data_IF_493769234259
#
_entry.id   IF_493769234259
#
_cell.length_a   1.000
_cell.length_b   1.000
_cell.length_c   1.000
_cell.angle_alpha   90.00
_cell.angle_beta   90.00
_cell.angle_gamma   90.00
#
_symmetry.space_group_name_H-M   'P 1'
#
loop_
_entity.id
_entity.type
_entity.pdbx_description
1 polymer ?
#
# COMPACT_ATOMS: atom_id res chain seq x y z
N UNK A 1 10.55 11.50 -0.24
CA UNK A 1 11.63 9.67 -0.77
C UNK A 1 12.57 11.06 -1.62
N UNK A 2 13.07 11.90 -2.71
CA UNK A 2 14.47 12.61 -2.79
C UNK A 2 15.25 12.78 -2.31
N UNK A 3 14.73 13.79 -1.00
CA UNK A 3 15.59 14.23 0.07
C UNK A 3 16.42 12.89 0.63
N UNK A 4 15.50 12.14 1.17
CA UNK A 4 16.09 11.24 1.98
C UNK A 4 16.96 10.56 1.17
N UNK A 5 16.83 9.93 0.07
CA UNK A 5 17.64 9.54 -1.17
C UNK A 5 18.47 10.32 -1.70
N UNK A 6 18.73 11.43 -1.17
CA UNK A 6 20.22 12.56 -1.29
C UNK A 6 19.89 12.63 -2.95
N UNK A 7 18.99 12.71 -3.34
CA UNK A 7 19.03 13.52 -4.84
C UNK A 7 18.49 15.11 -4.79
N UNK A 8 17.67 15.33 -3.48
CA UNK A 8 17.86 17.28 -3.76
C UNK A 8 17.53 17.52 -1.96
N UNK A 9 18.24 18.13 -1.89
CA UNK A 9 18.68 18.84 -0.88
C UNK A 9 17.62 19.48 -0.19
N UNK A 10 17.44 19.29 1.33
CA UNK A 10 16.77 19.78 2.35
C UNK A 10 16.90 21.82 1.92
N UNK A 11 15.35 22.42 1.71
CA UNK A 11 15.58 24.14 2.37
C UNK A 11 15.40 23.99 3.96
N UNK A 12 15.27 23.07 4.67
CA UNK A 12 15.49 23.01 6.13
C UNK A 12 15.17 21.78 6.89
N UNK A 13 15.51 21.32 7.98
CA UNK A 13 15.23 21.04 8.76
C UNK A 13 16.57 19.48 8.27
N UNK A 14 16.15 18.41 9.62
CA UNK A 14 17.18 17.34 9.20
C UNK A 14 16.61 15.85 8.76
N UNK A 15 16.80 14.88 8.49
CA UNK A 15 16.90 13.32 8.21
C UNK A 15 18.26 13.01 8.48
N UNK A 16 17.70 11.71 9.09
CA UNK A 16 18.92 10.64 10.05
C UNK A 16 18.12 9.20 8.74
N UNK A 17 19.65 8.65 8.57
CA UNK A 17 18.81 7.23 8.22
C UNK A 17 19.65 5.81 8.63
N UNK A 18 19.07 5.41 10.25
CA UNK A 18 19.78 4.24 10.85
C UNK A 18 21.13 5.17 11.67
N UNK A 19 20.73 6.64 12.08
CA UNK A 19 21.19 7.18 12.99
C UNK A 19 22.52 7.70 12.17
N UNK A 20 22.57 8.46 10.92
CA UNK A 20 23.55 9.08 9.72
C UNK A 20 22.76 9.93 9.67
N UNK A 21 23.43 11.21 9.58
CA UNK A 21 22.80 11.76 8.78
C UNK A 21 23.08 12.21 7.27
N UNK A 22 22.29 12.26 6.46
CA UNK A 22 21.71 12.69 4.91
C UNK A 22 22.86 13.11 4.46
N UNK A 23 23.42 14.46 5.07
CA UNK A 23 24.16 15.60 4.27
C UNK A 23 25.19 15.21 4.46
N UNK A 24 26.11 15.40 5.91
CA UNK A 24 26.89 14.68 6.35
C UNK A 24 27.87 13.55 6.55
N UNK A 25 27.28 12.64 6.85
CA UNK A 25 26.78 11.09 6.32
C UNK A 25 26.80 10.37 5.37
N UNK A 26 26.44 11.20 3.82
CA UNK A 26 25.60 10.94 2.75
C UNK A 26 25.78 9.17 2.22
N UNK A 27 27.18 9.08 2.21
CA UNK A 27 27.93 7.33 1.59
C UNK A 27 27.27 6.53 2.13
N UNK A 28 27.62 6.52 4.06
CA UNK A 28 26.52 5.94 4.97
C UNK A 28 25.23 5.71 4.95
N UNK A 29 24.37 6.51 4.59
CA UNK A 29 23.32 6.68 4.29
C UNK A 29 22.88 5.76 2.70
N UNK A 30 23.15 6.68 1.92
CA UNK A 30 23.07 5.91 0.14
C UNK A 30 23.41 4.80 -0.24
N UNK A 31 24.32 4.21 0.82
CA UNK A 31 24.86 2.58 0.83
C UNK A 31 24.11 1.85 1.54
N UNK A 32 22.59 2.16 2.23
CA UNK A 32 22.04 1.70 2.89
C UNK A 32 20.41 1.82 1.87
N UNK A 33 20.34 2.78 1.21
CA UNK A 33 19.39 2.88 0.32
C UNK A 33 19.38 2.18 -1.07
N UNK A 34 18.64 1.98 -0.79
CA UNK A 34 18.10 1.38 -2.68
C UNK A 34 16.90 2.37 -3.08
N UNK A 35 16.81 2.84 -3.91
CA UNK A 35 15.60 3.10 -4.83
C UNK A 35 15.76 3.17 -6.08
N UNK A 36 14.19 2.72 -6.40
CA UNK A 36 13.25 2.41 -7.28
C UNK A 36 12.41 3.88 -8.58
N UNK A 37 12.59 4.71 -8.86
CA UNK A 37 11.79 5.62 -9.35
C UNK A 37 10.77 5.20 -9.84
N UNK A 38 9.65 6.61 -10.02
CA UNK A 38 8.73 6.03 -10.81
C UNK A 38 8.83 5.83 -12.08
N UNK A 39 10.00 6.46 -12.71
CA UNK A 39 10.03 6.54 -13.95
C UNK A 39 11.08 5.36 -14.46
N UNK A 40 10.91 4.86 -15.80
CA UNK A 40 11.78 3.60 -16.20
C UNK A 40 13.10 4.09 -17.13
N UNK A 41 13.89 4.63 -16.23
CA UNK A 41 15.22 4.90 -16.83
C UNK A 41 15.88 4.02 -17.21
N UNK A 42 16.47 3.38 -18.14
CA UNK A 42 17.37 2.42 -18.29
C UNK A 42 18.20 2.41 -19.54
N UNK A 43 19.33 2.00 -19.44
CA UNK A 43 20.25 2.45 -20.83
C UNK A 43 19.57 0.79 -21.46
N UNK A 44 19.51 1.45 -23.12
CA UNK A 44 18.55 0.12 -23.85
C UNK A 44 19.18 -0.71 -24.41
N UNK A 45 20.95 -0.71 -24.30
CA UNK A 45 21.72 -1.61 -25.18
C UNK A 45 22.13 -2.95 -23.82
N UNK A 46 22.18 -2.30 -22.81
CA UNK A 46 23.07 -3.51 -21.81
C UNK A 46 21.81 -4.63 -21.92
N UNK A 47 22.43 -5.67 -21.06
CA UNK A 47 21.92 -7.11 -20.55
C UNK A 47 21.37 -7.14 -19.49
N UNK A 48 20.60 -7.71 -19.05
CA UNK A 48 20.30 -7.70 -17.32
C UNK A 48 21.20 -7.93 -16.54
N UNK A 49 21.67 -8.74 -16.37
CA UNK A 49 23.15 -8.91 -15.29
C UNK A 49 23.85 -8.03 -15.31
N UNK A 50 24.79 -7.49 -16.61
CA UNK A 50 25.94 -6.46 -16.89
C UNK A 50 25.03 -5.02 -16.13
N UNK A 51 23.52 -4.72 -16.30
CA UNK A 51 23.02 -3.22 -15.71
C UNK A 51 23.14 -3.46 -13.99
N UNK A 52 22.66 -4.89 -13.37
CA UNK A 52 22.53 -4.84 -12.40
C UNK A 52 24.28 -5.05 -11.24
N UNK A 53 24.90 -5.88 -12.27
CA UNK A 53 26.40 -5.99 -12.28
C UNK A 53 27.02 -4.64 -11.82
N UNK A 54 26.84 -3.80 -12.80
CA UNK A 54 27.58 -2.25 -12.65
C UNK A 54 26.81 -1.97 -11.22
N UNK A 55 25.41 -1.80 -11.27
CA UNK A 55 24.59 -0.67 -10.34
C UNK A 55 25.80 -1.37 -9.00
N UNK A 56 26.15 -2.48 -8.72
CA UNK A 56 26.59 -2.85 -7.49
C UNK A 56 27.97 -2.23 -7.31
N UNK A 57 28.67 -2.14 -8.54
CA UNK A 57 29.78 -1.15 -8.77
C UNK A 57 29.95 0.20 -8.40
N UNK A 58 29.04 0.97 -8.94
CA UNK A 58 28.61 2.41 -8.57
C UNK A 58 29.01 2.44 -6.81
N UNK A 59 28.46 1.72 -6.41
CA UNK A 59 28.73 1.81 -4.81
C UNK A 59 29.61 1.40 -4.59
N UNK A 60 30.85 1.54 -5.03
CA UNK A 60 31.82 1.10 -4.49
C UNK A 60 31.91 -0.69 -3.92
N UNK A 61 31.48 -1.42 -4.09
CA UNK A 61 30.64 -2.93 -3.69
C UNK A 61 31.73 -4.13 -4.59
N UNK A 62 32.47 -5.18 -4.16
CA UNK A 62 33.27 -6.04 -4.89
C UNK A 62 32.18 -6.80 -5.66
N UNK A 63 32.36 -7.41 -6.88
CA UNK A 63 31.65 -8.24 -7.51
C UNK A 63 31.37 -9.41 -6.85
N UNK A 64 29.78 -9.69 -7.05
CA UNK A 64 29.47 -10.50 -6.32
C UNK A 64 28.32 -11.66 -7.02
N UNK A 65 28.38 -12.56 -8.22
CA UNK A 65 28.01 -13.15 -9.08
C UNK A 65 26.43 -13.47 -8.39
N UNK A 66 27.08 -14.76 -7.48
CA UNK A 66 26.24 -15.31 -7.12
C UNK A 66 25.11 -14.51 -6.15
N UNK A 67 25.58 -13.49 -5.75
CA UNK A 67 23.97 -12.83 -5.05
C UNK A 67 22.91 -11.78 -6.28
N UNK A 68 23.87 -11.36 -7.31
CA UNK A 68 23.79 -10.96 -8.44
C UNK A 68 22.20 -12.18 -9.29
N UNK A 69 22.72 -13.23 -9.02
CA UNK A 69 22.02 -14.36 -9.50
C UNK A 69 20.65 -14.44 -8.18
N UNK A 70 20.89 -14.63 -7.16
CA UNK A 70 19.50 -14.95 -6.53
C UNK A 70 19.05 -13.49 -6.40
N UNK A 71 19.38 -12.59 -6.46
CA UNK A 71 18.18 -11.07 -6.96
C UNK A 71 17.01 -11.28 -7.90
N UNK A 72 18.02 -11.86 -9.17
CA UNK A 72 17.19 -12.15 -10.43
C UNK A 72 16.41 -13.21 -10.33
N UNK A 73 16.56 -14.12 -9.89
CA UNK A 73 16.00 -15.24 -9.77
C UNK A 73 14.72 -15.24 -8.38
N UNK A 74 14.71 -14.58 -7.20
CA UNK A 74 13.90 -13.64 -6.94
C UNK A 74 12.63 -12.91 -7.65
N UNK A 75 13.16 -12.33 -8.32
CA UNK A 75 12.66 -11.24 -9.18
C UNK A 75 12.25 -12.02 -10.59
N UNK A 76 12.23 -13.38 -10.53
CA UNK A 76 11.66 -13.87 -12.12
C UNK A 76 12.43 -13.32 -13.58
N UNK A 77 13.98 -13.09 -13.03
CA UNK A 77 14.29 -12.86 -14.63
C UNK A 77 15.46 -12.99 -14.34
N UNK A 78 15.75 -14.27 -14.17
CA UNK A 78 17.36 -15.23 -14.28
C UNK A 78 17.25 -15.64 -15.53
N UNK A 79 16.11 -16.16 -16.30
CA UNK A 79 15.84 -16.79 -17.65
C UNK A 79 16.47 -16.14 -18.71
N UNK A 80 16.41 -14.24 -18.16
CA UNK A 80 16.50 -13.36 -18.95
C UNK A 80 17.80 -12.20 -19.21
N UNK A 81 18.62 -12.97 -18.27
CA UNK A 81 19.28 -12.10 -17.78
C UNK A 81 20.95 -11.58 -18.59
N UNK A 82 20.81 -12.50 -19.62
CA UNK A 82 21.75 -12.37 -21.30
C UNK A 82 20.66 -11.42 -22.05
N UNK A 83 19.68 -11.07 -21.95
CA UNK A 83 18.63 -10.16 -22.52
C UNK A 83 19.07 -8.72 -22.31
N UNK A 84 18.97 -8.30 -23.60
CA UNK A 84 19.30 -6.58 -23.93
C UNK A 84 17.43 -6.03 -23.25
N UNK A 85 17.95 -4.77 -21.98
CA UNK A 85 16.76 -4.11 -21.93
C UNK A 85 15.66 -3.41 -22.17
N UNK A 86 15.80 -3.33 -23.77
CA UNK A 86 15.43 -3.10 -24.92
C UNK A 86 14.11 -4.14 -25.15
N UNK A 87 14.51 -5.82 -25.13
CA UNK A 87 13.56 -6.56 -25.39
C UNK A 87 12.83 -6.55 -24.22
N UNK A 88 12.73 -6.11 -23.12
CA UNK A 88 11.93 -6.27 -22.18
C UNK A 88 10.45 -5.94 -22.00
N UNK A 89 9.78 -6.39 -21.24
CA UNK A 89 8.64 -5.72 -21.14
C UNK A 89 8.51 -4.55 -20.34
N UNK A 90 7.81 -3.94 -20.05
CA UNK A 90 7.29 -2.71 -18.93
C UNK A 90 7.61 -3.40 -17.56
N UNK A 91 6.49 -4.43 -17.13
CA UNK A 91 7.02 -5.03 -15.78
C UNK A 91 8.18 -5.55 -15.66
N UNK A 92 9.18 -6.28 -16.43
CA UNK A 92 10.21 -6.92 -16.62
C UNK A 92 11.43 -5.58 -16.32
N UNK A 93 11.05 -4.44 -17.50
CA UNK A 93 12.43 -3.36 -16.88
C UNK A 93 11.75 -2.75 -15.42
N UNK A 94 10.76 -2.95 -15.11
CA UNK A 94 10.43 -2.52 -13.51
C UNK A 94 11.19 -3.09 -12.84
N UNK A 95 10.93 -4.93 -12.80
CA UNK A 95 11.54 -5.80 -11.63
C UNK A 95 13.59 -5.46 -11.90
N UNK A 96 14.05 -5.12 -13.19
CA UNK A 96 15.08 -4.86 -13.09
C UNK A 96 15.73 -4.11 -12.49
N UNK A 97 14.66 -2.00 -12.66
CA UNK A 97 14.90 -1.59 -11.71
C UNK A 97 14.87 -1.84 -9.74
N UNK A 98 14.49 -2.81 -9.43
CA UNK A 98 14.39 -3.07 -8.59
C UNK A 98 15.65 -3.89 -8.02
N UNK A 99 15.97 -4.76 -9.23
CA UNK A 99 16.99 -5.46 -8.92
C UNK A 99 18.73 -4.55 -8.92
N UNK A 100 18.27 -3.33 -9.49
CA UNK A 100 19.50 -2.40 -9.82
C UNK A 100 19.52 -1.72 -7.95
N UNK A 101 18.26 -1.62 -7.41
CA UNK A 101 18.22 -1.19 -6.55
C UNK A 101 18.60 -1.66 -4.94
N UNK A 102 18.48 -3.38 -5.17
CA UNK A 102 19.13 -4.41 -4.18
C UNK A 102 20.84 -4.74 -4.68
N UNK A 103 21.29 -4.45 -5.64
CA UNK A 103 22.29 -4.90 -5.80
C UNK A 103 23.52 -4.91 -4.70
N UNK A 104 23.06 -3.83 -4.46
CA UNK A 104 24.47 -3.25 -3.15
C UNK A 104 24.23 -3.71 -1.85
N UNK A 105 22.75 -4.93 -1.71
CA UNK A 105 22.47 -5.30 -0.04
C UNK A 105 22.25 -3.73 0.93
N UNK A 106 21.31 -2.65 0.23
CA UNK A 106 20.18 -2.12 1.22
C UNK A 106 19.62 -2.73 2.38
N UNK A 107 19.74 -1.83 3.13
CA UNK A 107 18.98 -2.72 4.35
C UNK A 107 16.98 -1.48 4.37
N UNK A 108 16.97 -0.79 2.89
CA UNK A 108 16.02 -0.11 2.89
C UNK A 108 15.63 0.43 1.79
N UNK A 109 14.39 0.02 1.27
CA UNK A 109 14.11 0.42 -0.43
C UNK A 109 13.16 0.76 -0.57
N UNK A 110 13.42 1.94 -1.37
CA UNK A 110 12.25 3.20 -1.41
C UNK A 110 11.63 2.59 -2.87
N UNK A 111 10.80 2.34 -2.88
CA UNK A 111 9.67 2.38 -4.37
C UNK A 111 8.74 3.23 -4.29
N UNK A 112 9.12 4.39 -5.48
CA UNK A 112 8.12 5.45 -5.84
C UNK A 112 7.32 5.30 -6.98
N UNK A 113 5.75 5.12 -6.52
CA UNK A 113 4.82 4.65 -7.17
C UNK A 113 5.19 3.28 -8.32
N UNK A 114 5.46 2.35 -7.30
CA UNK A 114 6.05 1.08 -8.18
C UNK A 114 4.92 0.90 -9.08
N UNK A 115 3.86 0.57 -9.17
CA UNK A 115 2.45 0.19 -9.76
C UNK A 115 1.60 1.18 -10.75
N UNK A 116 2.37 2.38 -10.68
CA UNK A 116 1.50 3.25 -11.88
C UNK A 116 2.06 3.70 -12.94
N UNK A 117 0.59 3.15 -13.68
CA UNK A 117 0.50 3.27 -15.20
C UNK A 117 0.77 1.55 -15.65
N UNK A 118 0.61 0.88 -14.72
CA UNK A 118 0.65 -0.55 -15.22
C UNK A 118 -0.91 -0.99 -14.49
N UNK A 119 -1.38 -2.50 -15.50
CA UNK A 119 -2.61 -3.18 -15.85
C UNK A 119 -2.87 -3.64 -14.34
N UNK A 120 -3.86 -4.50 -13.73
CA UNK A 120 -4.23 -5.19 -12.93
C UNK A 120 -3.61 -6.24 -12.72
N UNK A 121 -3.25 -7.33 -13.33
CA UNK A 121 -2.24 -8.64 -13.10
C UNK A 121 -1.13 -8.25 -13.20
N UNK A 122 -0.38 -6.93 -14.00
CA UNK A 122 1.20 -6.75 -13.58
C UNK A 122 1.27 -5.96 -12.06
N UNK A 123 0.33 -5.26 -11.91
CA UNK A 123 -0.23 -4.64 -10.33
C UNK A 123 0.29 -5.72 -9.22
N UNK A 124 -0.79 -7.21 -9.61
CA UNK A 124 -0.58 -8.21 -9.00
C UNK A 124 0.42 -9.00 -8.19
N UNK A 125 1.29 -8.97 -9.96
CA UNK A 125 2.67 -9.85 -9.62
C UNK A 125 3.45 -8.53 -8.91
N UNK A 126 3.40 -7.18 -8.86
CA UNK A 126 4.59 -6.55 -8.20
C UNK A 126 4.49 -6.73 -6.73
N UNK A 127 2.95 -6.51 -6.54
CA UNK A 127 2.42 -6.92 -5.26
C UNK A 127 3.56 -8.54 -4.51
N UNK A 128 3.30 -9.35 -5.14
CA UNK A 128 3.75 -10.57 -4.84
C UNK A 128 6.08 -10.25 -4.71
N UNK A 129 5.94 -9.61 -5.59
CA UNK A 129 7.64 -9.27 -5.60
C UNK A 129 8.14 -8.39 -4.22
N UNK A 130 7.08 -7.44 -3.65
CA UNK A 130 7.34 -6.63 -3.23
C UNK A 130 7.17 -7.48 -1.41
N UNK A 131 6.04 -8.56 -1.48
CA UNK A 131 5.90 -9.10 -0.56
C UNK A 131 7.05 -10.00 0.25
N UNK A 132 7.41 -11.12 -0.90
CA UNK A 132 8.63 -11.74 -1.06
C UNK A 132 9.77 -11.22 -0.40
N UNK A 133 10.44 -9.69 -1.23
CA UNK A 133 11.13 -8.93 -0.39
C UNK A 133 10.99 -8.87 0.75
N UNK A 134 10.32 -8.25 1.19
CA UNK A 134 9.52 -7.84 2.86
C UNK A 134 10.05 -9.02 3.88
N UNK A 135 9.73 -10.26 2.77
CA UNK A 135 10.45 -11.49 3.64
C UNK A 135 11.92 -12.03 3.91
N UNK A 136 12.69 -11.05 3.09
CA UNK A 136 14.29 -11.48 2.98
C UNK A 136 14.77 -10.26 3.74
N UNK A 137 14.15 -9.26 5.05
CA UNK A 137 14.37 -8.55 5.78
C UNK A 137 14.85 -6.89 5.88
N UNK A 138 14.41 -6.61 4.22
CA UNK A 138 14.69 -5.37 3.54
C UNK A 138 13.39 -4.42 4.16
N UNK A 139 13.68 -3.68 4.66
CA UNK A 139 13.01 -2.56 5.08
C UNK A 139 12.33 -1.82 3.68
N UNK A 140 10.59 -1.77 3.76
CA UNK A 140 10.34 -1.21 2.23
C UNK A 140 9.71 -0.09 2.49
N UNK A 141 9.64 0.87 1.60
CA UNK A 141 9.17 2.58 1.90
C UNK A 141 8.59 2.40 0.70
N UNK A 142 7.04 2.44 0.71
CA UNK A 142 6.89 2.68 -0.84
C UNK A 142 5.30 3.80 -0.76
N UNK A 143 5.55 4.52 -1.50
CA UNK A 143 4.60 5.58 -2.00
C UNK A 143 3.70 4.96 -2.91
N UNK A 144 1.96 5.37 -2.91
CA UNK A 144 1.35 5.21 -3.88
C UNK A 144 0.03 5.93 -3.23
N UNK A 145 -0.67 6.20 -4.97
CA UNK A 145 -2.02 6.93 -4.88
C UNK A 145 -3.15 6.01 -4.62
N UNK A 146 -2.54 4.70 -5.13
CA UNK A 146 -3.45 3.18 -4.93
C UNK A 146 -4.13 2.93 -3.86
N UNK A 147 -4.52 3.32 -2.84
CA UNK A 147 -5.41 2.79 -1.83
C UNK A 147 -5.05 0.99 -1.43
N UNK A 148 -5.86 0.59 -2.78
CA UNK A 148 -5.89 -0.76 -2.55
C UNK A 148 -4.59 -1.82 -2.33
N UNK A 149 -3.18 -0.86 -3.00
CA UNK A 149 -1.78 -1.31 -2.75
C UNK A 149 -1.56 -1.23 -1.29
N UNK A 150 -1.45 -0.21 -0.92
CA UNK A 150 -1.53 -0.04 0.60
C UNK A 150 -2.01 -1.37 1.38
N UNK A 151 -3.49 -0.93 1.33
CA UNK A 151 -3.95 -2.55 1.85
C UNK A 151 -3.64 -3.62 1.20
N UNK A 152 -3.09 -4.25 0.56
CA UNK A 152 -2.37 -4.95 0.03
C UNK A 152 -1.66 -5.82 0.60
N UNK A 153 -0.24 -4.48 1.14
CA UNK A 153 1.00 -5.36 1.11
C UNK A 153 1.78 -4.69 2.46
N UNK A 154 0.91 -2.97 2.73
CA UNK A 154 1.19 -2.60 3.87
C UNK A 154 1.53 -3.21 5.09
N UNK A 155 2.11 -2.73 6.22
CA UNK A 155 2.16 -3.22 7.50
C UNK A 155 1.70 -2.21 8.28
N UNK A 156 2.35 -0.92 8.13
CA UNK A 156 2.05 0.71 8.21
C UNK A 156 1.43 1.56 7.23
N UNK A 157 0.71 2.22 7.27
CA UNK A 157 0.32 3.56 6.54
C UNK A 157 0.56 4.80 7.28
N UNK A 158 1.39 5.94 6.44
CA UNK A 158 1.43 7.00 6.46
C UNK A 158 0.61 7.79 5.34
N UNK A 159 -0.38 8.86 6.00
CA UNK A 159 -1.14 9.35 5.13
C UNK A 159 -0.53 11.03 5.02
N UNK A 160 -0.65 11.32 4.05
CA UNK A 160 0.13 12.87 3.57
C UNK A 160 -0.88 13.33 2.76
N UNK A 161 -0.78 14.87 3.56
CA UNK A 161 -2.01 15.99 2.74
C UNK A 161 -1.42 17.62 2.56
N UNK A 162 -1.22 17.48 1.84
CA UNK A 162 -0.57 19.12 1.69
C UNK A 162 0.65 19.21 1.88
N UNK A 163 1.73 18.02 2.07
CA UNK A 163 2.87 18.27 2.13
C UNK A 163 3.14 17.64 4.13
N UNK A 164 1.90 17.55 4.68
CA UNK A 164 1.84 17.37 5.73
C UNK A 164 1.97 15.73 6.30
N UNK A 165 2.29 15.14 7.12
CA UNK A 165 2.03 14.09 7.42
C UNK A 165 1.02 13.76 8.13
N UNK A 166 -0.62 13.19 8.38
CA UNK A 166 -1.43 13.94 9.31
C UNK A 166 -1.59 12.25 10.00
N UNK A 167 -1.18 11.07 9.57
CA UNK A 167 -1.01 9.92 10.85
C UNK A 167 -0.36 9.30 10.20
N UNK A 168 0.68 8.44 10.74
CA UNK A 168 1.26 6.98 10.93
C UNK A 168 1.15 5.96 11.44
N UNK A 169 0.13 4.66 11.05
CA UNK A 169 -0.31 3.63 12.50
C UNK A 169 -0.22 2.58 11.43
N UNK A 170 0.15 1.57 12.49
CA UNK A 170 -0.19 0.14 11.63
C UNK A 170 -1.44 0.25 11.22
N UNK A 171 -1.41 -0.68 9.98
CA UNK A 171 -2.84 -0.48 9.00
C UNK A 171 -4.18 -1.33 10.01
N UNK A 172 -3.59 -2.44 10.92
CA UNK A 172 -4.59 -3.04 11.34
C UNK A 172 -5.31 -2.39 12.43
N UNK A 173 -4.46 -1.27 13.24
CA UNK A 173 -4.57 -0.77 14.15
C UNK A 173 -5.86 0.78 13.53
N UNK A 174 -5.13 1.29 12.44
CA UNK A 174 -5.93 2.09 11.85
C UNK A 174 -7.50 1.28 11.23
N UNK A 175 -7.37 0.46 10.96
CA UNK A 175 -8.65 -0.11 10.36
C UNK A 175 -9.51 -0.64 11.53
N UNK A 176 -8.84 -1.15 12.67
CA UNK A 176 -9.57 -1.04 14.02
C UNK A 176 -10.11 0.52 14.58
N UNK A 177 -9.55 1.13 14.75
CA UNK A 177 -9.68 2.82 15.10
C UNK A 177 -10.85 3.71 14.52
N UNK A 178 -10.51 3.60 13.07
CA UNK A 178 -11.59 4.38 12.10
C UNK A 178 -12.53 3.59 11.20
N UNK A 179 -12.07 2.40 11.70
CA UNK A 179 -12.99 1.20 10.69
C UNK A 179 -14.32 0.75 11.25
N UNK A 180 -15.16 1.43 10.95
CA UNK A 180 -16.91 1.04 11.02
C UNK A 180 -17.43 -0.25 10.03
N UNK A 181 -18.23 -1.38 10.65
CA UNK A 181 -18.90 -2.01 9.89
C UNK A 181 -20.42 -1.23 9.57
N UNK A 182 -20.72 -1.58 8.31
CA UNK A 182 -22.12 -1.00 7.80
C UNK A 182 -22.76 -2.37 8.03
N UNK A 183 -24.01 -2.23 8.62
CA UNK A 183 -24.95 -3.31 8.03
C UNK A 183 -26.18 -2.88 7.02
N UNK A 184 -26.31 -2.93 5.82
CA UNK A 184 -27.06 -2.82 5.09
C UNK A 184 -28.13 -3.72 5.35
N UNK A 185 -29.54 -3.43 5.78
CA UNK A 185 -30.80 -4.24 5.74
C UNK A 185 -31.81 -4.02 4.56
N UNK A 186 -32.09 -4.66 3.85
CA UNK A 186 -32.66 -4.64 2.53
C UNK A 186 -34.31 -5.18 3.19
N UNK A 187 -35.28 -4.39 2.53
CA UNK A 187 -36.63 -4.69 2.61
C UNK A 187 -37.48 -4.99 1.89
N UNK A 188 -38.12 -5.69 2.01
CA UNK A 188 -39.59 -6.25 0.89
C UNK A 188 -40.01 -4.95 0.13
N UNK A 189 -40.31 -4.02 1.24
CA UNK A 189 -41.35 -2.83 1.28
C UNK A 189 -40.82 -1.52 1.33
N UNK A 190 -41.02 -0.30 0.54
CA UNK A 190 -40.58 0.49 1.04
C UNK A 190 -40.87 1.12 2.12
N UNK A 191 -39.53 2.06 2.73
CA UNK A 191 -39.44 2.53 4.25
C UNK A 191 -39.83 4.36 3.92
N UNK A 192 -40.29 5.33 4.46
CA UNK A 192 -41.25 6.30 4.22
C UNK A 192 -40.05 6.81 5.59
N UNK A 193 -40.21 6.58 6.56
CA UNK A 193 -40.45 7.06 8.09
C UNK A 193 -39.74 5.80 8.44
N UNK A 194 -38.62 5.77 9.53
CA UNK A 194 -38.19 5.21 10.31
C UNK A 194 -39.05 5.13 11.68
N UNK A 195 -39.75 3.84 11.89
CA UNK A 195 -40.18 3.30 13.12
C UNK A 195 -39.90 3.95 14.72
N UNK A 196 -40.99 4.63 15.28
CA UNK A 196 -40.32 5.28 16.23
C UNK A 196 -39.34 4.38 17.50
N UNK A 197 -39.58 2.85 17.47
CA UNK A 197 -39.06 1.30 18.20
C UNK A 197 -37.70 1.57 17.44
N UNK A 198 -37.27 2.11 16.15
CA UNK A 198 -36.15 2.15 15.58
C UNK A 198 -35.32 2.74 16.00
N UNK A 199 -35.35 4.41 16.17
CA UNK A 199 -34.80 5.90 16.35
C UNK A 199 -33.80 5.46 17.71
N UNK A 200 -33.37 4.29 18.25
CA UNK A 200 -32.11 4.09 19.52
C UNK A 200 -31.40 3.81 17.88
N UNK A 201 -31.40 3.24 17.26
CA UNK A 201 -30.31 2.22 16.52
C UNK A 201 -29.63 3.25 15.17
N UNK A 202 -30.15 4.47 15.30
CA UNK A 202 -29.17 5.65 14.00
C UNK A 202 -29.03 5.10 13.26
N UNK A 203 -30.06 4.29 13.18
CA UNK A 203 -30.68 4.12 11.30
C UNK A 203 -30.24 4.64 10.28
N UNK A 204 -30.42 4.61 8.97
CA UNK A 204 -30.07 5.91 8.00
C UNK A 204 -30.96 5.04 6.93
N UNK A 205 -32.02 5.71 6.23
CA UNK A 205 -32.67 5.26 5.06
C UNK A 205 -31.57 5.50 3.26
N UNK A 206 -31.64 3.89 3.14
CA UNK A 206 -30.64 4.33 1.78
C UNK A 206 -31.29 4.78 0.47
N UNK A 207 -30.74 5.34 -0.60
CA UNK A 207 -30.96 6.13 -1.77
C UNK A 207 -32.56 5.46 -2.26
N UNK A 208 -32.50 4.09 -2.19
CA UNK A 208 -33.81 3.43 -2.98
C UNK A 208 -35.10 3.17 -2.07
N UNK A 209 -35.31 3.73 -0.77
CA UNK A 209 -36.26 3.44 0.30
C UNK A 209 -36.34 2.32 0.85
N UNK A 210 -36.09 1.36 0.36
CA UNK A 210 -35.90 -0.14 0.42
C UNK A 210 -34.89 -0.93 1.17
N UNK A 211 -33.94 0.27 2.09
CA UNK A 211 -32.76 -0.47 2.69
C UNK A 211 -32.66 0.73 3.92
N UNK A 212 -31.99 0.32 5.06
CA UNK A 212 -32.15 0.33 6.74
C UNK A 212 -30.07 0.60 6.10
N UNK A 213 -29.40 1.48 6.64
CA UNK A 213 -28.32 0.96 7.07
C UNK A 213 -27.85 1.27 8.51
N UNK A 214 -27.08 0.38 9.35
CA UNK A 214 -26.60 0.49 10.28
C UNK A 214 -25.22 0.62 10.89
N UNK A 215 -24.90 1.56 11.32
CA UNK A 215 -23.37 1.54 11.72
C UNK A 215 -23.01 0.95 12.77
N UNK A 216 -22.00 0.37 13.58
CA UNK A 216 -21.62 -0.56 14.57
C UNK A 216 -20.26 -1.04 14.53
N UNK A 217 -19.46 -0.54 15.69
CA UNK A 217 -18.20 -0.50 16.01
C UNK A 217 -17.63 -2.00 16.34
N UNK A 218 -16.52 -2.67 15.60
CA UNK A 218 -15.98 -3.92 15.53
C UNK A 218 -15.93 -4.52 17.05
N UNK A 219 -15.76 -3.40 17.96
CA UNK A 219 -15.19 -3.81 19.44
C UNK A 219 -16.31 -3.55 20.30
N UNK A 220 -17.18 -2.88 20.14
CA UNK A 220 -18.30 -3.09 21.62
C UNK A 220 -18.46 -4.84 21.49
N UNK A 221 -18.51 -5.13 22.83
CA UNK A 221 -18.94 -6.72 22.89
C UNK A 221 -20.48 -7.02 22.52
N UNK A 222 -21.49 -6.06 22.34
CA UNK A 222 -22.44 -6.65 21.80
C UNK A 222 -22.42 -5.31 20.65
N UNK A 223 -22.81 -6.21 19.72
CA UNK A 223 -23.14 -5.70 18.05
C UNK A 223 -24.32 -4.74 17.77
N UNK A 224 -25.21 -5.19 18.84
CA UNK A 224 -26.64 -4.73 18.57
C UNK A 224 -27.66 -5.54 17.58
N UNK A 225 -27.10 -6.54 16.97
CA UNK A 225 -27.60 -6.76 15.58
C UNK A 225 -28.85 -7.63 15.97
N UNK A 226 -28.15 -8.47 16.63
CA UNK A 226 -29.63 -9.54 17.00
C UNK A 226 -30.46 -8.63 17.66
N UNK A 227 -30.74 -8.07 18.63
CA UNK A 227 -31.45 -6.70 18.75
C UNK A 227 -32.66 -5.76 17.96
N UNK A 228 -31.67 -5.20 17.40
CA UNK A 228 -31.74 -4.59 16.05
C UNK A 228 -32.74 -5.43 15.16
N UNK A 229 -32.64 -6.47 14.70
CA UNK A 229 -33.44 -7.86 13.73
C UNK A 229 -35.01 -8.02 14.42
N UNK A 230 -34.58 -7.76 15.48
CA UNK A 230 -35.97 -8.32 16.30
C UNK A 230 -36.76 -7.28 16.35
N UNK A 231 -35.97 -6.41 16.83
CA UNK A 231 -37.55 -4.72 17.09
C UNK A 231 -37.45 -4.88 15.69
N UNK A 232 -36.46 -5.19 14.70
CA UNK A 232 -37.25 -4.79 12.97
C UNK A 232 -38.40 -5.67 12.70
N UNK A 233 -38.48 -6.91 12.99
CA UNK A 233 -39.51 -8.21 13.21
C UNK A 233 -40.39 -7.31 14.26
N UNK A 234 -40.80 -7.25 14.78
CA UNK A 234 -41.68 -6.89 16.02
C UNK A 234 -41.88 -5.60 15.20
N UNK A 235 -41.55 -4.35 14.81
CA UNK A 235 -42.40 -3.23 14.07
C UNK A 235 -42.85 -3.81 12.65
N UNK A 236 -43.12 -4.97 12.15
CA UNK A 236 -44.15 -5.46 10.90
C UNK A 236 -42.93 -5.39 9.85
N UNK A 237 -41.75 -4.95 9.58
CA UNK A 237 -40.76 -4.69 8.57
C UNK A 237 -40.05 -5.87 8.00
N UNK A 238 -40.66 -6.49 6.88
CA UNK A 238 -40.77 -7.94 6.24
C UNK A 238 -38.57 -7.50 5.36
N UNK A 239 -37.75 -8.49 5.92
CA UNK A 239 -37.08 -8.39 5.41
C UNK A 239 -36.14 -9.32 4.11
N UNK A 240 -35.56 -8.68 3.48
CA UNK A 240 -35.48 -9.49 2.22
C UNK A 240 -33.61 -9.99 2.41
N UNK A 241 -32.89 -9.18 2.48
CA UNK A 241 -31.23 -9.53 2.72
C UNK A 241 -30.85 -8.81 3.45
N UNK A 242 -29.53 -9.60 3.87
CA UNK A 242 -28.66 -8.42 4.95
C UNK A 242 -27.16 -8.63 4.31
N UNK A 243 -26.92 -7.72 4.35
CA UNK A 243 -25.24 -7.41 3.82
C UNK A 243 -24.18 -6.50 4.63
N UNK A 244 -23.33 -7.54 5.23
CA UNK A 244 -22.56 -6.43 6.10
C UNK A 244 -20.73 -5.88 5.18
N UNK A 245 -20.70 -4.76 5.02
CA UNK A 245 -19.25 -4.32 4.66
C UNK A 245 -18.92 -3.86 5.63
N UNK A 246 -17.17 -3.96 5.45
CA UNK A 246 -16.66 -3.44 6.23
C UNK A 246 -15.96 -2.18 5.77
N UNK A 247 -15.49 -1.18 6.38
CA UNK A 247 -14.67 0.01 6.25
C UNK A 247 -13.30 -0.28 5.67
N UNK A 248 -13.31 0.22 4.70
CA UNK A 248 -11.73 -0.42 4.09
C UNK A 248 -10.51 1.11 3.81
N UNK A 249 -9.30 1.02 3.81
CA UNK A 249 -8.94 2.45 4.15
C UNK A 249 -8.95 3.49 3.11
N UNK A 250 -9.93 3.61 1.84
CA UNK A 250 -10.20 4.06 1.21
C UNK A 250 -11.39 5.34 2.21
N UNK A 251 -12.14 4.54 2.64
CA UNK A 251 -13.37 5.32 3.61
C UNK A 251 -12.52 5.97 4.88
N UNK A 252 -11.92 5.38 4.79
CA UNK A 252 -10.67 5.85 6.08
C UNK A 252 -10.44 7.28 5.65
N UNK A 253 -9.52 7.15 4.43
CA UNK A 253 -8.60 8.14 3.75
C UNK A 253 -9.54 9.42 3.35
N UNK A 254 -10.52 9.26 2.78
CA UNK A 254 -11.52 10.37 2.38
C UNK A 254 -12.08 11.41 3.83
N UNK A 255 -12.20 10.40 5.06
CA UNK A 255 -12.56 11.05 6.09
C UNK A 255 -11.41 11.69 6.83
N UNK A 256 -10.27 11.37 6.93
CA UNK A 256 -9.19 11.99 7.29
C UNK A 256 -8.48 13.12 6.44
N UNK A 257 -8.77 13.22 5.42
CA UNK A 257 -8.39 14.36 4.00
C UNK A 257 -9.27 15.14 4.19
N UNK A 258 -10.54 14.96 5.12
CA UNK A 258 -11.99 16.06 4.64
C UNK A 258 -11.98 16.93 5.76
N UNK A 259 -11.36 16.70 7.38
CA UNK A 259 -11.15 16.82 8.08
C UNK A 259 -10.02 18.68 8.15
#
# INVERSE_FOLDING_TARGET
ISIICGIVTPSSGTVTVDGFDIIKDYRKTRSRIGMVPQELHLESFETVFDTVSYSRGLYGKSPKPKHIEKILKDLSLWDKKDQRLRQLSGGMKRRVLIAKALSHEPSILFLDEPTAGVDVELRQEMWKVVKSLRETGVTIILTTHYIEEAEAIADRVGVINQGEIIIVEQKKELLKKMGHKKLTIELQEEIITIPNTLKKYDLIIGDNNKSLDYKYNLHEKQTGITKLLQDLKDSGLKLRDLKTEQSNLEKIFVSLVRE
#
